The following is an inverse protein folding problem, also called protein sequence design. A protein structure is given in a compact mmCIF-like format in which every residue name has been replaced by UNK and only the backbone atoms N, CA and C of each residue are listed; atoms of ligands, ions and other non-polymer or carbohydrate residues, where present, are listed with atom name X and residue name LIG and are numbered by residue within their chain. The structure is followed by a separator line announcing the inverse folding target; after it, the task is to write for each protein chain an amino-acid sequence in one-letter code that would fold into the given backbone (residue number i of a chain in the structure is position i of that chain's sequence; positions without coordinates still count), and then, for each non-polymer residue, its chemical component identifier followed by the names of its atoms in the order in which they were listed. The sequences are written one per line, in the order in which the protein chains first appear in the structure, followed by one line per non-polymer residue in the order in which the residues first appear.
data_IF_160297967326
#
_entry.id   IF_160297967326
#
_cell.length_a   1.000
_cell.length_b   1.000
_cell.length_c   1.000
_cell.angle_alpha   90.00
_cell.angle_beta   90.00
_cell.angle_gamma   90.00
#
_symmetry.space_group_name_H-M   'P 1'
#
loop_
_entity.id
_entity.type
_entity.pdbx_description
1 polymer ?
#
# COMPACT_ATOMS: atom_id res chain seq x y z
N UNK A 1 -28.95 -15.41 2.84
CA UNK A 1 -28.00 -15.06 3.97
C UNK A 1 -28.11 -13.11 4.03
N UNK A 2 -28.79 -12.80 5.01
CA UNK A 2 -28.69 -11.46 5.19
C UNK A 2 -27.49 -10.93 5.51
N UNK A 3 -26.80 -9.71 4.70
CA UNK A 3 -25.69 -9.46 4.88
C UNK A 3 -25.92 -8.22 6.18
N UNK A 4 -25.04 -8.06 7.49
CA UNK A 4 -25.58 -7.40 7.90
C UNK A 4 -24.16 -6.36 8.13
N UNK A 5 -24.64 -4.67 7.62
CA UNK A 5 -23.48 -3.97 7.60
C UNK A 5 -23.55 -3.16 9.00
N UNK A 6 -21.91 -3.42 9.44
CA UNK A 6 -21.92 -3.09 11.08
C UNK A 6 -21.09 -1.63 10.52
N UNK A 7 -20.86 -1.56 10.30
CA UNK A 7 -20.53 0.26 9.64
C UNK A 7 -20.27 0.78 8.37
N UNK A 8 -20.67 2.06 8.27
CA UNK A 8 -20.35 2.55 7.03
C UNK A 8 -19.98 4.16 6.70
N UNK A 9 -19.25 4.39 5.96
CA UNK A 9 -18.73 5.96 6.25
C UNK A 9 -18.70 5.78 4.34
N UNK A 10 -19.29 7.46 4.03
CA UNK A 10 -19.03 7.92 2.92
C UNK A 10 -17.95 8.66 2.99
N UNK A 11 -17.03 9.07 2.18
CA UNK A 11 -16.01 9.95 1.87
C UNK A 11 -15.53 10.52 0.64
N UNK A 12 -14.79 11.51 0.05
CA UNK A 12 -14.18 11.53 -1.09
C UNK A 12 -13.10 11.68 -0.98
N UNK A 13 -12.37 11.25 -1.83
CA UNK A 13 -11.16 10.17 -2.09
C UNK A 13 -10.36 10.58 -3.12
N UNK A 14 -9.28 11.38 -3.75
CA UNK A 14 -9.11 11.86 -4.92
C UNK A 14 -9.97 12.21 -5.73
N UNK A 15 -10.91 13.67 -5.32
CA UNK A 15 -11.85 14.08 -5.92
C UNK A 15 -13.44 13.15 -6.44
N UNK A 16 -13.12 12.27 -5.93
CA UNK A 16 -14.38 10.87 -6.74
C UNK A 16 -14.65 9.68 -5.38
N UNK A 17 -16.59 9.66 -4.73
CA UNK A 17 -16.60 9.11 -3.82
C UNK A 17 -16.75 7.90 -3.33
N UNK A 18 -15.93 7.72 -2.52
CA UNK A 18 -15.36 6.22 -1.45
C UNK A 18 -16.57 5.77 -0.47
N UNK A 19 -17.09 4.49 -0.83
CA UNK A 19 -17.43 3.98 0.49
C UNK A 19 -16.47 3.28 1.32
N UNK A 20 -16.32 2.96 2.60
CA UNK A 20 -16.01 2.20 3.95
C UNK A 20 -17.17 1.41 4.63
N UNK A 21 -17.18 0.01 3.84
CA UNK A 21 -17.79 -0.50 4.32
C UNK A 21 -17.43 -1.60 5.51
N UNK A 22 -18.08 -2.18 7.21
CA UNK A 22 -17.69 -3.59 7.18
C UNK A 22 -18.96 -4.25 7.45
N UNK A 23 -18.85 -5.58 7.47
CA UNK A 23 -19.97 -5.97 7.52
C UNK A 23 -19.73 -7.62 7.77
N UNK A 24 -20.51 -8.26 8.22
CA UNK A 24 -20.36 -9.26 8.70
C UNK A 24 -21.37 -10.71 7.57
N UNK A 25 -20.22 -11.48 7.31
CA UNK A 25 -20.63 -11.92 5.49
C UNK A 25 -21.01 -13.58 6.17
N UNK A 26 -20.74 -13.98 6.57
CA UNK A 26 -21.22 -14.88 8.06
C UNK A 26 -20.64 -15.26 9.38
N UNK A 27 -21.67 -15.72 10.27
CA UNK A 27 -21.54 -15.70 11.61
C UNK A 27 -20.21 -16.11 11.96
N UNK A 28 -19.61 -14.79 12.17
CA UNK A 28 -17.56 -14.80 13.06
C UNK A 28 -17.28 -14.44 11.79
N UNK A 29 -17.39 -13.77 10.21
CA UNK A 29 -16.68 -13.67 9.17
C UNK A 29 -16.54 -12.27 8.81
N UNK A 30 -15.98 -11.16 9.14
CA UNK A 30 -16.50 -10.19 9.02
C UNK A 30 -15.36 -9.56 8.03
N UNK A 31 -15.69 -8.81 6.88
CA UNK A 31 -15.21 -7.96 5.78
C UNK A 31 -15.12 -5.98 5.82
N UNK A 32 -14.34 -5.60 5.84
CA UNK A 32 -14.08 -4.52 5.32
C UNK A 32 -13.67 -3.92 4.11
N UNK A 33 -14.48 -3.17 3.58
CA UNK A 33 -14.17 -2.88 1.95
C UNK A 33 -14.11 -1.28 2.39
N UNK A 34 -12.95 -0.57 1.15
CA UNK A 34 -13.11 1.04 0.53
C UNK A 34 -13.28 0.11 -0.78
N UNK A 35 -14.47 1.25 -1.09
CA UNK A 35 -14.65 1.35 -2.51
C UNK A 35 -14.89 2.35 -3.06
N UNK A 36 -14.29 2.41 -4.44
CA UNK A 36 -15.18 3.83 -5.31
C UNK A 36 -16.77 2.99 -5.48
N UNK A 37 -17.85 4.53 -5.64
CA UNK A 37 -19.25 4.47 -5.75
C UNK A 37 -19.63 3.79 -6.71
N UNK A 38 -18.93 3.75 -7.26
CA UNK A 38 -19.16 2.37 -8.87
C UNK A 38 -18.58 1.27 -8.84
N UNK A 39 -17.82 0.82 -7.53
CA UNK A 39 -18.23 -0.79 -7.47
C UNK A 39 -16.28 -0.90 -7.54
N UNK A 40 -15.77 -0.34 -8.12
CA UNK A 40 -13.99 -0.89 -7.80
C UNK A 40 -13.71 -0.74 -6.45
N UNK A 41 -13.46 -1.91 -6.01
CA UNK A 41 -12.34 -2.07 -5.19
C UNK A 41 -10.85 -1.44 -4.52
N UNK A 42 -11.21 -0.37 -3.35
CA UNK A 42 -9.45 -0.06 -3.09
C UNK A 42 -8.69 -0.79 -1.91
N UNK A 43 -9.53 -1.24 -1.15
CA UNK A 43 -8.96 -2.35 -0.55
C UNK A 43 -10.02 -3.14 0.04
N UNK A 44 -9.43 -4.40 0.71
CA UNK A 44 -10.61 -5.37 0.77
C UNK A 44 -10.09 -6.06 1.98
N UNK A 45 -9.93 -6.58 3.20
CA UNK A 45 -9.78 -7.07 4.39
C UNK A 45 -10.74 -7.68 5.18
N UNK A 46 -10.38 -9.26 5.21
CA UNK A 46 -11.21 -10.30 5.79
C UNK A 46 -10.88 -10.51 7.10
N UNK A 47 -11.64 -10.79 8.34
CA UNK A 47 -11.00 -10.79 9.53
C UNK A 47 -12.12 -12.00 9.96
N UNK A 48 -11.65 -12.85 11.46
CA UNK A 48 -12.80 -13.94 12.15
C UNK A 48 -13.18 -13.21 13.32
N UNK A 49 -12.15 -11.89 13.78
CA UNK A 49 -12.45 -10.89 14.75
C UNK A 49 -13.18 -9.39 14.54
N UNK A 50 -14.58 -9.32 15.40
CA UNK A 50 -15.10 -8.35 14.79
C UNK A 50 -14.13 -6.96 15.28
N UNK A 51 -13.55 -7.05 16.38
CA UNK A 51 -12.69 -5.85 16.75
C UNK A 51 -11.62 -5.53 15.91
N UNK A 52 -10.67 -6.68 14.78
CA UNK A 52 -10.32 -6.56 14.03
C UNK A 52 -10.82 -5.73 12.94
N UNK A 53 -12.10 -6.17 12.52
CA UNK A 53 -12.95 -5.21 11.25
C UNK A 53 -13.01 -4.55 11.78
N UNK A 54 -13.51 -3.68 12.97
CA UNK A 54 -13.94 -2.36 12.51
C UNK A 54 -11.83 -1.08 13.11
N UNK A 55 -11.08 -1.77 13.39
CA UNK A 55 -10.04 -1.22 13.38
C UNK A 55 -9.45 -1.16 12.39
N UNK A 56 -9.67 -2.17 11.15
CA UNK A 56 -9.16 -2.29 9.85
C UNK A 56 -10.16 -0.87 9.27
N UNK A 57 -11.27 -0.81 9.62
CA UNK A 57 -12.82 0.36 9.01
C UNK A 57 -11.76 1.82 9.36
N UNK A 58 -11.11 1.74 10.53
CA UNK A 58 -10.60 3.14 11.43
C UNK A 58 -9.50 3.46 10.56
N UNK A 59 -8.77 2.41 10.14
CA UNK A 59 -7.31 2.72 8.96
C UNK A 59 -7.83 2.96 8.23
N UNK A 60 -8.57 1.89 7.39
CA UNK A 60 -8.93 2.66 5.63
C UNK A 60 -9.50 3.74 5.69
N UNK A 61 -10.59 4.37 6.87
CA UNK A 61 -10.92 5.42 7.15
C UNK A 61 -9.74 6.27 7.26
N UNK A 62 -9.15 6.92 7.89
CA UNK A 62 -7.96 7.43 8.27
C UNK A 62 -7.07 7.66 7.22
N UNK A 63 -6.47 6.69 6.11
CA UNK A 63 -6.43 6.29 4.63
C UNK A 63 -6.78 7.64 3.84
N UNK A 64 -8.11 7.05 3.39
CA UNK A 64 -8.79 7.88 2.47
C UNK A 64 -9.09 9.02 3.00
N UNK A 65 -8.96 9.43 4.07
CA UNK A 65 -9.22 11.13 4.52
C UNK A 65 -7.98 11.80 4.31
N UNK A 66 -7.22 10.99 4.48
CA UNK A 66 -5.42 11.77 4.03
C UNK A 66 -5.31 12.01 5.97
N UNK A 67 -5.63 11.19 6.69
CA UNK A 67 -4.81 11.21 8.25
C UNK A 67 -4.18 10.21 8.39
N UNK A 68 -3.08 10.75 8.92
CA UNK A 68 -1.73 10.06 9.53
C UNK A 68 -1.90 8.72 9.98
N UNK A 69 -1.39 7.64 9.19
CA UNK A 69 -1.04 6.12 9.23
C UNK A 69 -0.07 5.85 10.20
N UNK A 70 -0.43 5.46 11.88
CA UNK A 70 1.14 5.33 12.55
C UNK A 70 2.19 4.23 11.89
N UNK A 71 3.09 4.34 11.97
CA UNK A 71 4.41 3.97 11.39
C UNK A 71 4.33 4.27 10.08
N UNK A 72 3.78 5.04 9.08
CA UNK A 72 3.96 5.09 7.73
C UNK A 72 4.86 6.24 7.62
N UNK A 73 6.00 5.77 6.23
CA UNK A 73 6.83 6.29 6.14
C UNK A 73 5.97 7.85 5.10
N UNK A 74 6.01 9.19 5.13
CA UNK A 74 5.36 10.16 4.32
C UNK A 74 6.56 11.06 3.98
N UNK A 75 5.87 11.86 2.69
CA UNK A 75 6.55 13.01 1.83
C UNK A 75 7.31 13.94 2.88
N UNK A 76 6.48 13.93 4.19
CA UNK A 76 6.91 15.00 4.99
C UNK A 76 8.40 14.26 5.82
N UNK A 77 8.73 13.07 5.90
CA UNK A 77 9.96 12.51 6.73
C UNK A 77 10.74 12.42 5.66
N UNK A 78 10.35 12.14 4.10
CA UNK A 78 11.51 12.31 3.12
C UNK A 78 11.92 13.96 3.04
N UNK A 79 11.10 14.72 3.07
CA UNK A 79 11.75 15.84 3.34
C UNK A 79 12.70 16.44 4.29
N UNK A 80 12.28 15.46 5.58
CA UNK A 80 13.15 16.05 6.74
C UNK A 80 14.15 15.32 6.36
N UNK A 81 14.54 14.01 6.39
CA UNK A 81 15.38 13.17 6.38
C UNK A 81 16.42 13.56 5.35
N UNK A 82 16.33 14.55 3.98
CA UNK A 82 16.93 14.63 2.91
C UNK A 82 17.87 13.61 1.89
N UNK A 83 17.30 12.38 2.86
CA UNK A 83 17.92 10.93 2.23
C UNK A 83 16.82 10.21 2.34
N UNK A 84 16.35 9.31 1.54
CA UNK A 84 15.09 7.97 1.99
C UNK A 84 15.44 7.29 2.69
N UNK A 85 15.05 7.08 4.08
CA UNK A 85 15.55 6.37 5.10
C UNK A 85 14.38 5.47 5.16
N UNK A 86 13.24 5.12 4.38
CA UNK A 86 12.21 4.15 4.50
C UNK A 86 12.86 2.78 5.02
N UNK A 87 12.33 1.94 6.36
CA UNK A 87 12.59 0.51 6.21
C UNK A 87 12.29 -0.45 5.16
N UNK A 88 12.88 -1.43 4.90
CA UNK A 88 12.60 -2.69 4.40
C UNK A 88 11.52 -3.33 4.71
N UNK A 89 10.29 -3.33 4.29
CA UNK A 89 8.81 -3.67 4.78
C UNK A 89 8.24 -2.34 5.12
N UNK A 90 8.53 -1.18 5.43
CA UNK A 90 8.01 -0.26 6.25
C UNK A 90 6.80 0.01 5.36
N UNK A 91 5.48 0.62 5.28
CA UNK A 91 4.66 1.19 4.53
C UNK A 91 5.16 2.68 4.42
N UNK A 92 4.47 2.81 2.84
CA UNK A 92 5.45 4.34 3.14
C UNK A 92 3.81 4.85 2.16
N UNK A 93 3.66 6.28 2.02
CA UNK A 93 2.36 7.12 1.88
C UNK A 93 2.35 6.98 0.20
N UNK A 94 0.93 6.98 -0.18
CA UNK A 94 0.76 6.41 -1.57
C UNK A 94 1.71 8.13 -2.34
N UNK A 95 1.63 9.67 -2.01
CA UNK A 95 2.54 10.33 -3.07
C UNK A 95 3.78 10.08 -2.76
N UNK A 96 4.66 9.30 -1.69
CA UNK A 96 6.31 8.81 -1.85
C UNK A 96 6.29 7.80 -2.84
N UNK A 97 5.07 6.70 -3.24
CA UNK A 97 5.31 5.52 -4.10
C UNK A 97 5.25 6.50 -5.47
N UNK A 98 4.39 7.59 -5.75
CA UNK A 98 3.91 7.89 -7.07
C UNK A 98 5.02 9.12 -7.29
N UNK A 99 5.94 9.50 -6.68
CA UNK A 99 7.01 10.34 -6.44
C UNK A 99 8.22 9.27 -7.18
N UNK A 100 8.33 8.77 -6.69
CA UNK A 100 9.34 7.02 -6.84
C UNK A 100 8.83 6.72 -8.61
N UNK A 101 7.79 6.83 -8.39
CA UNK A 101 6.99 6.03 -10.27
C UNK A 101 7.51 6.78 -11.37
N UNK A 102 7.39 8.56 -11.01
CA UNK A 102 7.20 9.60 -11.82
C UNK A 102 8.65 9.93 -12.18
N UNK A 103 9.35 9.68 -11.25
CA UNK A 103 11.00 10.30 -11.40
C UNK A 103 11.83 9.71 -12.18
N UNK A 104 11.78 8.19 -12.30
CA UNK A 104 12.58 7.28 -13.14
C UNK A 104 11.68 6.10 -13.79
N UNK A 105 11.69 5.78 -15.22
CA UNK A 105 11.27 4.54 -16.01
C UNK A 105 11.08 3.36 -14.83
N UNK A 106 10.09 2.84 -14.10
CA UNK A 106 9.91 1.46 -13.61
C UNK A 106 10.69 0.43 -14.22
N UNK A 107 11.79 -0.31 -13.69
CA UNK A 107 11.35 -1.58 -14.26
C UNK A 107 11.29 -2.60 -13.34
N UNK A 108 10.95 -3.66 -13.97
CA UNK A 108 9.75 -5.00 -13.38
C UNK A 108 10.73 -5.53 -12.12
N UNK A 109 9.64 -5.50 -10.95
CA UNK A 109 10.24 -6.26 -10.36
C UNK A 109 10.42 -8.06 -10.39
N UNK A 110 11.41 -8.71 -9.95
CA UNK A 110 11.21 -9.91 -10.06
C UNK A 110 9.86 -10.75 -9.93
N UNK A 111 9.88 -11.98 -10.26
CA UNK A 111 8.52 -12.17 -10.23
C UNK A 111 8.65 -13.04 -8.88
N UNK A 112 10.28 -13.81 -8.52
CA UNK A 112 10.31 -14.51 -7.19
C UNK A 112 9.71 -13.76 -6.14
N UNK A 113 10.20 -11.98 -6.08
CA UNK A 113 9.51 -11.17 -4.92
C UNK A 113 7.90 -11.74 -4.53
N UNK A 114 7.14 -12.09 -5.32
CA UNK A 114 5.64 -12.22 -4.88
C UNK A 114 4.72 -11.27 -4.60
N UNK A 115 5.38 -10.13 -5.40
CA UNK A 115 4.42 -8.81 -5.00
C UNK A 115 4.56 -8.21 -5.89
N UNK A 116 3.28 -7.09 -6.62
CA UNK A 116 3.36 -6.25 -7.10
C UNK A 116 4.27 -5.15 -7.19
N UNK A 117 4.57 -4.70 -8.17
CA UNK A 117 5.55 -3.25 -8.07
C UNK A 117 6.46 -2.96 -8.94
N UNK A 118 7.67 -2.28 -8.33
CA UNK A 118 8.42 -2.13 -9.55
C UNK A 118 10.02 -1.56 -8.93
N UNK A 119 10.96 -1.61 -9.54
CA UNK A 119 12.53 -1.02 -9.18
C UNK A 119 12.73 0.19 -9.74
N UNK A 120 13.26 1.10 -8.97
CA UNK A 120 13.64 2.35 -9.67
C UNK A 120 14.86 2.22 -10.81
N UNK A 121 15.25 2.85 -11.85
CA UNK A 121 15.62 2.41 -13.11
C UNK A 121 17.33 2.77 -12.50
N UNK A 122 17.39 3.61 -11.62
CA UNK A 122 19.26 3.98 -11.04
C UNK A 122 19.76 3.03 -9.83
N UNK A 123 20.48 2.50 -10.46
CA UNK A 123 21.23 1.86 -8.84
C UNK A 123 22.05 2.72 -7.75
N UNK A 124 21.14 2.27 -6.29
CA UNK A 124 21.96 2.99 -5.50
C UNK A 124 23.36 2.04 -4.83
N UNK A 125 23.46 1.08 -5.32
CA UNK A 125 25.00 0.47 -4.75
C UNK A 125 25.54 -0.79 -5.68
N UNK A 126 26.43 -0.94 -6.15
CA UNK A 126 26.48 -2.23 -6.48
C UNK A 126 27.61 -3.14 -5.15
N UNK A 127 27.06 -4.68 -5.56
CA UNK A 127 27.52 -5.64 -4.61
C UNK A 127 28.27 -6.55 -5.88
N UNK A 128 28.50 -7.93 -5.13
CA UNK A 128 29.15 -9.13 -5.78
C UNK A 128 28.36 -9.76 -6.65
N UNK A 129 26.70 -9.58 -6.20
CA UNK A 129 25.88 -10.32 -7.66
C UNK A 129 25.17 -9.08 -8.60
N UNK A 130 25.94 -8.09 -8.39
CA UNK A 130 25.45 -6.94 -9.40
C UNK A 130 25.24 -5.54 -8.80
N UNK A 131 24.03 -4.89 -9.58
CA UNK A 131 23.72 -3.48 -8.91
C UNK A 131 22.58 -3.77 -8.10
N UNK A 132 22.19 -2.76 -7.05
CA UNK A 132 20.85 -3.23 -6.27
C UNK A 132 20.19 -1.85 -6.83
N UNK A 133 18.87 -1.77 -6.81
CA UNK A 133 17.93 -0.71 -6.90
C UNK A 133 16.99 -0.62 -5.77
N UNK A 134 16.53 0.34 -5.06
CA UNK A 134 15.51 0.76 -4.68
C UNK A 134 13.79 -0.25 -4.99
N UNK A 135 13.20 -0.55 -4.24
CA UNK A 135 11.99 -1.73 -4.85
C UNK A 135 11.02 -1.19 -3.85
N UNK A 136 9.67 -0.99 -4.37
CA UNK A 136 8.39 -0.59 -3.92
C UNK A 136 7.55 -1.37 -4.39
N UNK A 137 6.95 -1.91 -3.42
CA UNK A 137 5.13 -2.88 -3.77
C UNK A 137 4.05 -2.21 -3.36
N UNK A 138 3.09 -2.55 -4.06
CA UNK A 138 1.75 -2.23 -3.55
C UNK A 138 1.08 -3.52 -3.46
N UNK A 139 -0.07 -3.16 -2.32
CA UNK A 139 -1.07 -4.48 -1.84
C UNK A 139 -1.69 -3.94 -1.37
N UNK A 140 -3.24 -4.03 -1.84
CA UNK A 140 -4.78 -3.71 -1.80
C UNK A 140 -4.85 -2.47 -0.95
N UNK A 141 -4.17 -1.82 -1.74
CA UNK A 141 -3.95 -0.09 -1.79
C UNK A 141 -3.20 0.53 -0.87
N UNK A 142 -2.50 -0.38 -0.35
CA UNK A 142 -1.25 0.08 0.42
C UNK A 142 0.10 -0.22 0.04
N UNK A 143 1.13 0.48 0.10
CA UNK A 143 2.20 0.59 -0.39
C UNK A 143 3.52 0.89 0.35
N UNK A 144 4.31 0.01 -0.11
CA UNK A 144 5.77 -0.26 0.61
C UNK A 144 7.02 -0.37 0.48
N UNK A 145 7.95 0.01 0.69
CA UNK A 145 9.18 0.12 0.66
C UNK A 145 10.18 -1.48 0.82
N UNK A 146 10.12 -2.08 -0.47
CA UNK A 146 10.50 -3.65 0.10
C UNK A 146 12.20 -3.91 0.60
N UNK A 147 12.78 -2.61 0.23
CA UNK A 147 14.32 -2.82 0.31
C UNK A 147 15.35 -2.99 -1.14
N UNK A 148 16.39 -3.04 -0.89
CA UNK A 148 16.94 -2.86 -2.11
C UNK A 148 16.97 -4.39 -2.45
N UNK A 149 16.64 -3.99 -3.82
CA UNK A 149 16.65 -5.87 -4.97
C UNK A 149 17.71 -5.80 -6.26
N UNK A 150 18.25 -6.84 -6.63
CA UNK A 150 18.44 -6.92 -7.62
C UNK A 150 17.17 -6.38 -9.23
N UNK A 151 17.82 -6.44 -10.33
CA UNK A 151 17.20 -6.69 -11.22
C UNK A 151 16.82 -8.10 -12.22
N UNK A 152 15.93 -8.66 -12.98
CA UNK A 152 15.71 -9.81 -13.10
C UNK A 152 16.94 -9.71 -14.72
N UNK A 153 17.65 -10.93 -14.65
CA UNK A 153 18.53 -10.65 -16.09
C UNK A 153 19.75 -10.13 -15.54
N UNK A 154 20.42 -9.68 -13.98
CA UNK A 154 21.79 -9.74 -14.23
C UNK A 154 22.59 -10.95 -14.07
N UNK A 155 22.14 -11.89 -14.66
CA UNK A 155 23.10 -12.93 -14.64
C UNK A 155 24.12 -12.76 -15.60
N UNK A 156 25.43 -12.69 -14.66
CA UNK A 156 26.78 -12.51 -15.26
C UNK A 156 27.23 -13.69 -16.63
#
# INVERSE_FOLDING_TARGET
MNICTIKRDHITYKGRPVIIDTAELAPGQFETVAMYSGGHDLSTITTKDQAAALAAHANLLARYTGQPVPGQYTMEDWSRDRDFSALPGQEISEEVFDEWLDCLPPLSIPRSAGCCGFLCSEPVRHDSAGALYHAFGSSNGRFYYLGLMHAEGEEQ
#
